data_IF_304714972946
#
_entry.id   IF_304714972946
#
_cell.length_a   1.000
_cell.length_b   1.000
_cell.length_c   1.000
_cell.angle_alpha   90.00
_cell.angle_beta   90.00
_cell.angle_gamma   90.00
#
_symmetry.space_group_name_H-M   'P 1'
#
loop_
_entity.id
_entity.type
_entity.pdbx_description
1 polymer ?
#
# COMPACT_ATOMS: atom_id res chain seq x y z
N UNK A 1 -3.80 11.74 6.23
CA UNK A 1 -3.39 10.94 5.03
C UNK A 1 -3.19 9.66 4.73
N UNK A 2 -3.73 8.87 4.12
CA UNK A 2 -3.62 7.64 3.54
C UNK A 2 -2.01 7.42 2.49
N UNK A 3 -1.04 6.83 2.90
CA UNK A 3 0.01 6.67 1.99
C UNK A 3 -0.22 5.66 1.08
N UNK A 4 -0.83 4.86 1.36
CA UNK A 4 -0.99 3.39 0.23
C UNK A 4 -0.22 2.94 -1.00
N UNK A 5 0.65 2.88 -0.26
CA UNK A 5 2.09 2.19 -1.22
C UNK A 5 1.97 1.05 -1.91
N UNK A 6 2.98 0.87 -2.24
CA UNK A 6 3.64 -0.19 -3.78
C UNK A 6 3.39 -1.31 -2.47
N UNK A 7 3.44 -2.96 -2.51
CA UNK A 7 3.62 -4.36 -1.96
C UNK A 7 2.47 -4.74 -1.66
N UNK A 8 1.16 -3.96 -1.94
CA UNK A 8 -0.12 -4.44 -1.59
C UNK A 8 -0.55 -5.43 -3.04
N UNK A 9 -2.14 -4.90 -2.87
CA UNK A 9 -3.07 -4.60 -4.23
C UNK A 9 -1.98 -4.05 -5.01
N UNK A 10 -1.38 -4.25 -6.60
CA UNK A 10 -1.36 -3.53 -7.78
C UNK A 10 -2.77 -3.19 -8.81
N UNK A 11 -3.04 -2.01 -8.17
CA UNK A 11 -4.35 -1.47 -9.07
C UNK A 11 -3.83 -1.46 -10.99
N UNK A 12 -2.91 -0.78 -10.94
CA UNK A 12 -2.34 -1.12 -12.26
C UNK A 12 -2.39 -2.93 -13.05
N UNK A 13 -2.00 -3.37 -12.12
CA UNK A 13 -2.22 -4.86 -12.58
C UNK A 13 -3.50 -5.56 -12.57
N UNK A 14 -4.25 -5.13 -11.79
CA UNK A 14 -5.58 -5.09 -11.52
C UNK A 14 -6.00 -4.64 -13.31
N UNK A 15 -5.97 -3.51 -13.39
CA UNK A 15 -6.85 -2.57 -14.54
C UNK A 15 -6.19 -3.37 -16.04
N UNK A 16 -4.86 -3.77 -15.88
CA UNK A 16 -4.47 -4.65 -16.94
C UNK A 16 -5.12 -6.27 -17.26
N UNK A 17 -5.36 -6.43 -16.17
CA UNK A 17 -6.15 -8.06 -15.92
C UNK A 17 -7.72 -8.02 -16.29
N UNK A 18 -8.29 -6.89 -15.83
CA UNK A 18 -9.89 -6.76 -16.28
C UNK A 18 -9.97 -6.33 -17.86
N UNK A 19 -8.83 -5.65 -18.19
CA UNK A 19 -8.96 -5.04 -19.69
C UNK A 19 -8.37 -6.16 -20.57
N UNK A 20 -7.70 -6.81 -20.85
CA UNK A 20 -6.71 -8.01 -21.33
C UNK A 20 -6.73 -9.49 -21.16
N UNK A 21 -7.38 -9.47 -19.77
CA UNK A 21 -7.19 -11.20 -18.88
C UNK A 21 -6.20 -11.07 -18.95
N UNK A 22 -5.03 -10.61 -18.75
CA UNK A 22 -3.58 -10.99 -18.34
C UNK A 22 -2.49 -9.68 -18.22
N UNK A 23 -2.00 -9.74 -17.87
CA UNK A 23 -1.09 -8.87 -17.28
C UNK A 23 0.55 -8.12 -18.43
N UNK A 24 -0.14 -7.14 -19.29
CA UNK A 24 0.98 -7.46 -20.73
C UNK A 24 1.96 -6.69 -20.36
N UNK A 25 1.72 -5.27 -19.47
CA UNK A 25 2.87 -4.46 -19.03
C UNK A 25 3.42 -4.57 -17.52
N UNK A 26 3.95 -5.58 -16.91
CA UNK A 26 4.57 -5.85 -15.82
C UNK A 26 5.63 -4.80 -15.34
N UNK A 27 6.26 -3.99 -16.16
CA UNK A 27 6.92 -2.70 -15.20
C UNK A 27 6.09 -2.01 -15.02
N UNK A 28 5.11 -1.61 -15.63
CA UNK A 28 3.64 -0.67 -14.80
C UNK A 28 3.15 -1.17 -13.96
N UNK A 29 3.06 -1.91 -14.15
CA UNK A 29 1.70 -3.17 -12.91
C UNK A 29 2.80 -3.44 -11.61
N UNK A 30 3.91 -3.16 -11.22
CA UNK A 30 5.28 -2.72 -10.12
C UNK A 30 5.64 -1.60 -9.84
N UNK A 31 5.14 -0.36 -10.72
CA UNK A 31 5.08 0.79 -10.62
C UNK A 31 4.77 1.45 -9.32
N UNK A 32 5.48 2.13 -8.55
CA UNK A 32 4.96 2.42 -7.23
C UNK A 32 5.99 2.90 -6.09
N UNK A 33 5.64 3.69 -5.34
CA UNK A 33 7.11 3.81 -3.91
C UNK A 33 6.10 2.55 -2.69
N UNK A 34 7.23 1.88 -2.28
CA UNK A 34 6.94 1.03 -1.65
C UNK A 34 6.57 1.18 -0.09
N UNK A 35 5.52 1.20 0.47
CA UNK A 35 4.18 1.47 1.70
C UNK A 35 5.72 1.98 2.68
N UNK A 36 6.67 1.18 2.89
CA UNK A 36 7.67 1.45 4.18
C UNK A 36 7.97 3.03 3.92
N UNK A 37 8.45 2.95 2.75
CA UNK A 37 9.62 4.13 2.09
C UNK A 37 8.48 5.12 1.83
N UNK A 38 7.07 5.19 1.48
CA UNK A 38 5.97 6.69 1.25
C UNK A 38 5.83 7.09 3.12
N UNK A 39 5.41 6.01 3.50
CA UNK A 39 5.31 6.52 5.32
C UNK A 39 6.24 7.47 5.49
N UNK A 40 7.45 7.01 5.25
CA UNK A 40 8.76 7.34 6.39
C UNK A 40 8.91 8.96 5.55
N UNK A 41 9.16 8.96 3.81
CA UNK A 41 9.01 10.66 3.31
C UNK A 41 7.87 11.22 3.22
N UNK A 42 6.62 10.80 3.52
CA UNK A 42 5.67 12.20 3.70
C UNK A 42 5.78 12.30 5.40
N UNK A 43 6.10 11.15 6.30
CA UNK A 43 6.16 11.68 7.66
C UNK A 43 7.22 12.82 7.84
N UNK A 44 8.58 13.01 7.09
CA UNK A 44 9.75 13.89 7.06
C UNK A 44 9.14 14.81 6.56
N UNK A 45 8.07 15.12 5.68
CA UNK A 45 7.66 16.31 4.99
C UNK A 45 6.72 16.75 5.88
N UNK A 46 5.54 16.47 6.55
CA UNK A 46 4.81 16.57 7.34
C UNK A 46 4.28 16.06 8.49
N UNK A 47 5.34 16.53 9.80
CA UNK A 47 6.18 16.00 10.90
C UNK A 47 4.52 15.46 11.52
N UNK A 48 3.63 16.57 11.60
CA UNK A 48 2.88 16.44 12.74
C UNK A 48 1.22 16.62 12.09
N UNK A 49 0.95 15.99 10.72
CA UNK A 49 0.08 15.32 9.99
C UNK A 49 -0.45 14.03 10.20
N UNK A 50 -1.78 13.57 10.77
CA UNK A 50 -2.08 12.27 10.92
C UNK A 50 -1.73 11.26 9.78
N UNK A 51 -1.43 10.20 9.66
CA UNK A 51 -1.21 9.41 8.75
C UNK A 51 -1.32 7.77 8.92
N UNK A 52 -1.88 7.44 7.82
CA UNK A 52 -2.34 6.05 7.78
C UNK A 52 -1.40 5.28 6.84
N UNK A 53 -1.04 3.97 7.44
CA UNK A 53 0.18 3.41 6.78
C UNK A 53 -0.93 2.28 6.26
N UNK A 54 -1.48 2.50 4.94
CA UNK A 54 -2.22 0.95 4.03
C UNK A 54 -1.04 0.81 3.06
N UNK A 55 -1.63 -0.02 1.92
CA UNK A 55 -0.97 -0.72 0.97
C UNK A 55 0.19 -2.39 1.22
N UNK A 56 -0.36 -3.22 1.33
CA UNK A 56 0.36 -4.43 1.39
C UNK A 56 0.69 -5.01 2.98
N UNK A 57 -0.41 -4.24 3.73
CA UNK A 57 -0.45 -4.80 5.65
C UNK A 57 -1.18 -6.28 5.70
N UNK A 58 -0.75 -7.35 6.14
CA UNK A 58 -0.79 -8.53 6.09
C UNK A 58 -1.10 -9.12 7.10
N UNK A 59 -0.28 -8.56 7.76
CA UNK A 59 -0.33 -9.58 10.16
C UNK A 59 -0.05 -8.11 10.50
N UNK A 60 -0.37 -8.36 11.90
CA UNK A 60 -0.33 -7.53 12.87
C UNK A 60 1.46 -7.32 13.08
N UNK A 61 2.61 -8.12 12.73
CA UNK A 61 3.56 -7.56 12.75
C UNK A 61 3.91 -6.15 11.82
N UNK A 62 3.45 -6.32 10.52
CA UNK A 62 3.04 -5.03 9.25
C UNK A 62 2.82 -4.06 10.09
N UNK A 63 1.34 -4.22 10.69
CA UNK A 63 0.65 -2.97 10.96
C UNK A 63 2.01 -2.57 12.18
N UNK A 64 2.53 -3.69 13.15
CA UNK A 64 2.98 -2.91 14.41
C UNK A 64 4.59 -2.04 13.66
N UNK A 65 5.55 -2.61 12.95
CA UNK A 65 6.22 -2.08 11.99
C UNK A 65 5.81 -0.41 11.69
N UNK A 66 4.69 -0.62 10.71
CA UNK A 66 4.01 0.56 10.53
C UNK A 66 3.56 1.62 11.40
N UNK A 67 3.52 1.47 12.42
CA UNK A 67 2.79 2.25 13.64
C UNK A 67 4.24 2.86 14.33
N UNK A 68 5.59 1.97 14.10
CA UNK A 68 7.00 2.29 14.66
C UNK A 68 7.43 3.07 14.11
N UNK A 69 7.11 3.35 12.43
CA UNK A 69 7.76 4.09 11.71
C UNK A 69 7.07 5.55 11.69
N UNK A 70 6.03 5.23 12.19
CA UNK A 70 5.21 6.78 12.40
C UNK A 70 4.12 7.01 11.54
N UNK A 71 3.16 5.74 11.68
CA UNK A 71 1.77 5.52 11.51
C UNK A 71 1.24 5.71 12.50
N UNK A 72 -0.03 6.82 12.71
CA UNK A 72 -0.96 6.63 13.65
C UNK A 72 -2.33 5.66 13.33
N UNK A 73 -2.07 5.24 11.83
CA UNK A 73 -3.26 4.02 11.88
C UNK A 73 -3.01 3.37 10.88
N UNK A 74 -3.56 2.40 10.71
CA UNK A 74 -3.38 1.15 9.63
C UNK A 74 -3.99 0.38 8.76
N UNK A 75 -4.01 0.62 7.39
CA UNK A 75 -5.86 0.64 6.82
C UNK A 75 -5.08 -0.91 5.76
N UNK A 76 -6.21 -1.72 6.15
CA UNK A 76 -6.46 -3.43 5.19
C UNK A 76 -7.35 -3.22 4.21
N UNK A 77 -7.50 -3.71 3.08
CA UNK A 77 -8.35 -3.91 1.82
C UNK A 77 -8.25 -5.23 0.92
N UNK A 78 -7.38 -6.12 0.58
CA UNK A 78 -7.41 -6.48 -0.27
C UNK A 78 -7.82 -8.01 0.95
N UNK A 79 -7.19 -8.03 2.19
CA UNK A 79 -6.66 -9.61 2.73
C UNK A 79 -8.40 -9.69 3.36
N UNK A 80 -9.13 -8.68 3.78
CA UNK A 80 -10.67 -8.68 4.15
C UNK A 80 -11.75 -8.98 3.35
N UNK A 81 -11.22 -8.82 1.78
CA UNK A 81 -11.94 -9.21 1.02
C UNK A 81 -12.53 -10.60 0.77
N UNK A 82 -13.70 -11.25 1.05
CA UNK A 82 -14.23 -12.51 0.50
C UNK A 82 -13.23 -12.77 -0.80
N UNK A 83 -12.80 -14.60 -0.32
CA UNK A 83 -12.85 -14.72 -2.14
C UNK A 83 -14.09 -14.99 -2.93
N UNK A 84 -14.00 -14.80 -3.94
CA UNK A 84 -15.43 -14.63 -4.51
C UNK A 84 -15.72 -16.38 -5.21
#
# INVERSE_FOLDING_TARGET
IDVAGAGGTSWARIEQFVRYGEVRHPALAEWGIPTARALTEVRQVLPDMPLVASGGIRTGMDAAKALAMGAEMVAIARPLLAPA
#
